data_IF_535301194203
#
_entry.id   IF_535301194203
#
_cell.length_a   1.000
_cell.length_b   1.000
_cell.length_c   1.000
_cell.angle_alpha   90.00
_cell.angle_beta   90.00
_cell.angle_gamma   90.00
#
_symmetry.space_group_name_H-M   'P 1'
#
loop_
_entity.id
_entity.type
_entity.pdbx_description
1 polymer ?
#
# COMPACT_ATOMS: atom_id res chain seq x y z
N UNK A 1 57.20 34.02 3.51
CA UNK A 1 56.74 33.09 2.47
C UNK A 1 56.31 32.05 3.36
N UNK A 2 54.96 31.86 3.63
CA UNK A 2 54.32 30.49 4.66
C UNK A 2 54.74 29.66 4.22
N UNK A 3 55.07 28.58 5.14
CA UNK A 3 55.54 27.44 5.18
C UNK A 3 54.42 25.90 4.74
N UNK A 4 53.23 26.83 4.19
CA UNK A 4 52.20 26.03 4.34
C UNK A 4 52.38 24.70 3.47
N UNK A 5 53.85 24.44 2.74
CA UNK A 5 53.97 23.31 1.71
C UNK A 5 55.20 22.47 2.16
N UNK A 6 55.44 22.30 3.29
CA UNK A 6 56.74 21.38 3.93
C UNK A 6 55.70 20.39 5.13
N UNK A 7 55.72 19.59 4.95
CA UNK A 7 55.16 18.35 5.99
C UNK A 7 56.29 17.52 5.94
N UNK A 8 56.85 17.10 7.32
CA UNK A 8 57.47 15.76 8.10
C UNK A 8 57.23 15.01 8.04
N UNK A 9 57.74 13.73 7.53
CA UNK A 9 57.22 12.54 7.59
C UNK A 9 56.92 11.71 8.80
N UNK A 10 56.15 11.19 8.95
CA UNK A 10 55.58 10.87 10.64
C UNK A 10 56.86 10.02 10.99
N UNK A 11 57.67 9.00 10.42
CA UNK A 11 59.03 7.65 10.70
C UNK A 11 59.91 8.16 10.64
N UNK A 12 60.54 9.23 9.70
CA UNK A 12 61.45 9.80 9.43
C UNK A 12 61.47 11.17 9.73
N UNK A 13 62.87 11.79 9.81
CA UNK A 13 63.36 13.11 10.31
C UNK A 13 62.99 13.88 8.52
N UNK A 14 62.64 13.51 7.89
CA UNK A 14 62.70 13.90 6.55
C UNK A 14 62.09 15.15 5.92
N UNK A 15 61.76 16.05 5.53
CA UNK A 15 60.88 17.00 4.95
C UNK A 15 60.77 17.07 3.85
N UNK A 16 59.01 17.00 3.37
CA UNK A 16 58.69 16.92 1.88
C UNK A 16 57.95 18.21 1.48
N UNK A 17 58.30 18.56 0.08
CA UNK A 17 57.38 19.01 -0.05
C UNK A 17 55.65 18.32 -0.17
N UNK A 18 54.86 19.12 0.25
CA UNK A 18 53.03 18.61 0.41
C UNK A 18 52.92 20.04 -0.69
N UNK A 19 53.03 19.19 -1.89
CA UNK A 19 52.43 20.02 -3.12
C UNK A 19 50.77 19.63 -3.57
N UNK A 20 50.55 20.18 -2.48
CA UNK A 20 48.55 19.53 -2.28
C UNK A 20 48.36 20.60 -3.41
N UNK A 21 48.05 20.77 -4.59
CA UNK A 21 47.13 21.66 -4.54
C UNK A 21 45.87 21.76 -4.00
N UNK A 22 45.65 22.54 -3.57
CA UNK A 22 44.27 22.86 -2.84
C UNK A 22 43.30 22.89 -4.33
N UNK A 23 42.99 21.69 -4.52
CA UNK A 23 41.75 21.90 -5.82
C UNK A 23 41.07 22.37 -4.80
N UNK A 24 40.53 23.47 -5.58
CA UNK A 24 39.17 24.02 -5.56
C UNK A 24 38.02 23.70 -6.71
N UNK A 25 36.80 22.84 -5.33
CA UNK A 25 36.55 21.68 -5.71
C UNK A 25 35.15 22.75 -6.03
N UNK A 26 35.25 23.83 -5.78
CA UNK A 26 33.66 24.46 -5.89
C UNK A 26 33.68 25.43 -7.38
N UNK A 27 35.19 25.87 -7.52
CA UNK A 27 35.26 26.33 -9.15
C UNK A 27 35.18 25.56 -9.86
N UNK A 28 36.11 24.11 -9.75
CA UNK A 28 35.60 23.33 -10.71
C UNK A 28 34.31 22.70 -10.74
N UNK A 29 33.29 22.67 -9.63
CA UNK A 29 32.09 22.77 -9.84
C UNK A 29 30.87 23.62 -10.64
N UNK A 30 31.50 25.04 -10.57
CA UNK A 30 30.53 26.43 -11.45
C UNK A 30 31.29 26.08 -12.50
N UNK A 31 32.83 26.25 -13.30
CA UNK A 31 33.18 26.00 -13.98
C UNK A 31 32.26 24.76 -15.08
N UNK A 32 32.08 23.58 -14.61
CA UNK A 32 31.21 22.71 -15.15
C UNK A 32 29.90 22.65 -15.26
N UNK A 33 29.30 23.23 -14.39
CA UNK A 33 27.61 23.87 -14.58
C UNK A 33 27.70 24.51 -15.58
N UNK A 34 28.52 25.89 -15.64
CA UNK A 34 28.34 26.47 -17.47
C UNK A 34 28.08 25.81 -18.53
N UNK A 35 28.93 24.91 -18.46
CA UNK A 35 29.22 23.37 -19.68
C UNK A 35 27.99 22.72 -19.88
N UNK A 36 27.11 22.67 -19.16
CA UNK A 36 25.76 21.22 -18.93
C UNK A 36 25.05 21.87 -19.64
N UNK A 37 24.67 20.92 -20.89
CA UNK A 37 23.64 21.12 -21.46
C UNK A 37 21.91 20.70 -21.08
N UNK A 38 21.18 21.31 -22.03
CA UNK A 38 19.72 20.65 -21.13
C UNK A 38 19.17 20.05 -20.96
N UNK A 39 19.63 19.02 -21.30
CA UNK A 39 19.69 17.35 -21.73
C UNK A 39 20.48 16.63 -20.46
N UNK A 40 21.42 17.48 -19.97
CA UNK A 40 21.96 17.04 -18.57
C UNK A 40 21.36 17.39 -17.45
N UNK A 41 21.43 18.85 -17.39
CA UNK A 41 20.32 19.19 -16.32
C UNK A 41 18.99 18.19 -16.47
N UNK A 42 17.86 17.94 -17.58
CA UNK A 42 16.84 17.30 -17.21
C UNK A 42 17.04 16.19 -16.49
N UNK A 43 18.69 15.42 -16.75
CA UNK A 43 18.53 13.86 -16.21
C UNK A 43 19.10 14.03 -14.68
N UNK A 44 19.67 15.10 -14.48
CA UNK A 44 20.15 15.64 -12.92
C UNK A 44 18.59 15.87 -12.04
N UNK A 45 18.01 16.82 -13.12
CA UNK A 45 16.46 17.10 -12.24
C UNK A 45 15.52 15.60 -11.83
N UNK A 46 15.56 14.91 -12.86
CA UNK A 46 15.21 13.89 -12.42
C UNK A 46 15.42 12.49 -11.38
N UNK A 47 16.74 12.97 -11.37
CA UNK A 47 17.99 11.91 -10.10
C UNK A 47 17.71 12.85 -8.96
N UNK A 48 17.24 14.19 -8.98
CA UNK A 48 17.19 14.89 -8.21
C UNK A 48 16.07 14.65 -7.33
N UNK A 49 14.93 14.91 -8.33
CA UNK A 49 13.07 14.51 -7.65
C UNK A 49 13.63 13.20 -7.31
N UNK A 50 13.83 11.80 -8.38
CA UNK A 50 13.66 10.56 -7.87
C UNK A 50 14.21 10.52 -6.33
N UNK A 51 15.57 11.07 -5.89
CA UNK A 51 16.00 11.02 -4.06
C UNK A 51 15.11 11.78 -3.51
N UNK A 52 14.36 13.63 -3.95
CA UNK A 52 13.28 14.05 -2.87
C UNK A 52 12.28 13.10 -3.00
N UNK A 53 11.26 12.28 -3.95
CA UNK A 53 10.38 11.45 -3.54
C UNK A 53 11.08 10.11 -2.83
N UNK A 54 11.86 10.13 -2.62
CA UNK A 54 12.59 8.47 -1.68
C UNK A 54 12.48 7.10 -2.52
N UNK A 55 12.51 7.45 -4.29
CA UNK A 55 12.60 6.30 -4.59
C UNK A 55 13.85 5.22 -5.12
N UNK A 56 13.69 4.29 -4.09
CA UNK A 56 14.72 3.60 -3.37
C UNK A 56 14.56 2.40 -5.09
N UNK A 57 15.64 1.55 -5.29
CA UNK A 57 15.76 0.56 -6.64
C UNK A 57 15.10 -0.79 -6.20
N UNK A 58 14.79 -0.82 -5.14
CA UNK A 58 13.50 -1.87 -4.31
C UNK A 58 12.00 -1.51 -4.95
N UNK A 59 11.88 -0.52 -5.28
CA UNK A 59 10.50 0.19 -5.46
C UNK A 59 10.65 -0.09 -7.76
N UNK A 60 11.96 0.04 -7.41
CA UNK A 60 11.91 0.09 -9.61
C UNK A 60 11.34 -1.36 -9.70
N UNK A 61 10.42 -1.52 -10.42
CA UNK A 61 9.87 -2.27 -11.37
C UNK A 61 11.17 -2.89 -12.13
N UNK A 62 11.29 -4.54 -12.00
CA UNK A 62 12.31 -5.34 -12.52
C UNK A 62 12.41 -4.86 -14.15
N UNK A 63 13.76 -4.66 -14.48
CA UNK A 63 14.02 -4.44 -16.08
C UNK A 63 13.76 -2.53 -16.49
N UNK A 64 13.14 -2.12 -16.05
CA UNK A 64 12.68 -0.81 -15.99
C UNK A 64 12.63 0.08 -15.49
N UNK A 65 12.51 1.69 -15.87
CA UNK A 65 13.17 2.94 -15.27
C UNK A 65 11.77 3.48 -14.74
N UNK A 66 10.87 2.57 -14.13
CA UNK A 66 9.66 3.02 -13.80
C UNK A 66 9.53 2.48 -11.88
N UNK A 67 8.98 3.09 -11.15
CA UNK A 67 9.13 3.30 -9.51
C UNK A 67 7.69 2.46 -9.27
N UNK A 68 7.07 1.70 -8.88
CA UNK A 68 6.23 1.09 -7.83
C UNK A 68 5.52 2.74 -6.76
N UNK A 69 4.98 3.02 -6.85
CA UNK A 69 4.27 4.12 -6.46
C UNK A 69 2.94 4.11 -5.40
N UNK A 70 2.82 4.49 -4.33
CA UNK A 70 1.49 4.37 -3.50
C UNK A 70 0.50 5.89 -3.29
N UNK A 71 -0.47 6.06 -3.83
CA UNK A 71 -1.34 7.30 -3.26
C UNK A 71 -2.52 6.77 -2.49
N UNK A 72 -2.55 7.71 -1.40
CA UNK A 72 -3.93 7.31 -0.48
C UNK A 72 -5.38 7.73 -1.48
N UNK A 73 -5.98 6.81 -1.18
CA UNK A 73 -7.25 7.32 -1.59
C UNK A 73 -8.23 7.54 -0.02
N UNK A 74 -8.12 8.97 0.24
CA UNK A 74 -8.39 9.67 1.21
C UNK A 74 -9.85 9.45 1.96
N UNK A 75 -10.80 9.63 1.18
CA UNK A 75 -12.21 8.38 1.51
C UNK A 75 -12.30 7.09 1.70
N UNK A 76 -11.73 6.28 1.63
CA UNK A 76 -11.30 4.54 1.81
C UNK A 76 -10.32 4.59 2.83
N UNK A 77 -9.37 5.66 3.31
CA UNK A 77 -8.25 5.31 3.85
C UNK A 77 -7.48 3.92 4.08
N UNK A 78 -7.16 4.07 2.56
CA UNK A 78 -5.99 3.22 1.90
C UNK A 78 -5.10 3.71 1.05
N UNK A 79 -4.14 2.98 0.72
CA UNK A 79 -3.28 3.28 -0.15
C UNK A 79 -3.64 2.72 -1.37
N UNK A 80 -3.91 3.42 -2.84
CA UNK A 80 -4.11 2.60 -3.99
C UNK A 80 -2.45 2.44 -4.82
N UNK A 81 -1.92 1.46 -5.51
CA UNK A 81 -0.90 1.17 -6.11
C UNK A 81 -0.74 1.51 -7.61
N UNK A 82 -0.12 2.55 -8.06
CA UNK A 82 0.46 2.74 -9.24
C UNK A 82 1.81 2.69 -9.28
N UNK A 83 2.33 3.75 -10.57
CA UNK A 83 3.26 3.95 -10.87
C UNK A 83 4.31 5.71 -11.19
N UNK A 84 5.54 5.95 -10.23
CA UNK A 84 6.11 6.92 -10.65
C UNK A 84 6.89 6.43 -11.94
N UNK A 85 6.95 7.60 -13.12
CA UNK A 85 7.74 7.40 -13.91
C UNK A 85 8.60 9.06 -14.60
N UNK A 86 9.40 9.09 -15.01
CA UNK A 86 10.17 10.24 -14.92
C UNK A 86 10.69 10.81 -16.23
N UNK A 87 9.30 11.55 -17.11
CA UNK A 87 9.43 11.53 -18.75
C UNK A 87 8.15 11.41 -18.73
N UNK A 88 7.99 11.56 -20.37
CA UNK A 88 6.43 11.53 -20.97
C UNK A 88 5.98 10.50 -21.03
N UNK A 89 4.36 9.77 -21.42
CA UNK A 89 4.24 8.77 -21.38
C UNK A 89 4.29 7.76 -22.62
N UNK A 90 4.80 8.48 -23.63
CA UNK A 90 5.41 7.50 -24.97
C UNK A 90 6.85 7.25 -24.83
N UNK A 91 7.66 7.62 -23.78
CA UNK A 91 8.74 7.25 -23.12
C UNK A 91 8.77 5.88 -22.33
N UNK A 92 7.53 5.69 -21.75
CA UNK A 92 6.70 4.90 -20.49
C UNK A 92 7.06 3.73 -21.34
N UNK A 93 7.64 2.07 -20.69
CA UNK A 93 7.63 1.15 -20.99
C UNK A 93 6.44 0.43 -20.92
N UNK A 94 5.42 -0.71 -21.66
CA UNK A 94 4.59 -1.15 -21.52
C UNK A 94 4.39 -2.38 -20.74
N UNK A 95 5.41 -3.06 -20.58
CA UNK A 95 5.63 -4.72 -20.54
C UNK A 95 5.28 -4.68 -18.76
N UNK A 96 5.20 -4.07 -17.75
CA UNK A 96 4.61 -3.71 -16.68
C UNK A 96 3.32 -3.65 -16.42
N UNK A 97 2.81 -4.97 -15.68
CA UNK A 97 1.45 -5.24 -15.35
C UNK A 97 0.60 -3.96 -15.07
N UNK A 98 -0.51 -3.42 -15.52
CA UNK A 98 -1.18 -1.96 -15.53
C UNK A 98 -1.19 -2.02 -14.28
N UNK A 99 -1.53 -1.11 -13.27
CA UNK A 99 -1.98 -0.46 -11.99
C UNK A 99 -3.16 0.70 -12.03
N UNK A 100 -3.48 1.19 -10.95
CA UNK A 100 -4.86 2.09 -10.44
C UNK A 100 -3.81 3.34 -11.42
N UNK A 101 -3.28 3.97 -11.55
CA UNK A 101 -2.35 5.30 -11.60
C UNK A 101 -0.77 5.23 -12.38
N UNK A 102 -0.78 6.52 -13.14
CA UNK A 102 0.77 6.94 -13.33
C UNK A 102 0.77 8.53 -13.25
N UNK A 103 1.80 8.38 -12.21
CA UNK A 103 2.59 9.81 -11.97
C UNK A 103 3.50 10.24 -12.70
N UNK A 104 3.73 11.21 -13.33
CA UNK A 104 4.65 11.26 -14.53
C UNK A 104 5.38 12.58 -13.97
N UNK A 105 6.68 13.07 -14.06
CA UNK A 105 7.47 14.15 -13.62
C UNK A 105 7.91 14.47 -14.97
N UNK A 106 7.63 15.57 -15.61
CA UNK A 106 8.15 15.71 -16.55
C UNK A 106 9.10 16.86 -16.71
N UNK A 107 10.26 16.59 -17.80
CA UNK A 107 11.08 17.48 -17.43
C UNK A 107 11.01 19.04 -17.91
N UNK A 108 11.72 20.23 -17.50
CA UNK A 108 11.87 21.32 -17.21
C UNK A 108 12.00 22.04 -18.75
N UNK A 109 13.37 21.56 -19.28
CA UNK A 109 14.32 22.40 -19.97
C UNK A 109 14.08 21.82 -21.05
N UNK A 110 14.52 20.88 -21.90
CA UNK A 110 13.96 19.88 -23.23
C UNK A 110 12.62 19.50 -23.13
N UNK A 111 11.44 20.39 -23.26
CA UNK A 111 10.05 19.70 -22.96
C UNK A 111 9.82 18.98 -24.13
N UNK A 112 9.34 17.06 -23.72
CA UNK A 112 9.19 16.25 -24.37
C UNK A 112 7.50 17.13 -25.50
N UNK A 113 7.60 16.59 -26.48
CA UNK A 113 6.40 16.44 -27.47
C UNK A 113 5.64 15.71 -27.12
N UNK A 114 4.61 15.57 -26.18
CA UNK A 114 3.37 14.68 -26.49
C UNK A 114 1.88 14.93 -26.38
N UNK A 115 0.58 14.43 -26.91
CA UNK A 115 -0.20 14.63 -27.01
C UNK A 115 -0.86 14.10 -25.27
N UNK A 116 -1.11 15.39 -24.40
CA UNK A 116 -2.36 14.56 -23.14
C UNK A 116 -3.52 13.72 -23.92
N UNK A 117 -3.91 12.50 -23.66
CA UNK A 117 -4.77 11.90 -23.97
C UNK A 117 -5.87 12.59 -23.03
N UNK A 118 -5.84 13.04 -21.93
CA UNK A 118 -6.97 12.87 -20.90
C UNK A 118 -6.60 12.30 -19.79
N UNK A 119 -6.25 10.82 -19.91
CA UNK A 119 -6.70 9.70 -19.12
C UNK A 119 -6.55 10.05 -17.75
N UNK A 120 -7.98 8.92 -17.23
CA UNK A 120 -8.60 9.50 -15.75
C UNK A 120 -6.91 8.60 -15.03
N UNK A 121 -6.45 8.15 -15.17
CA UNK A 121 -4.95 7.10 -14.59
C UNK A 121 -3.65 8.09 -14.28
N UNK A 122 -3.51 9.38 -15.47
CA UNK A 122 -2.46 9.62 -15.91
C UNK A 122 -2.53 11.33 -14.49
N UNK A 123 -1.48 11.49 -13.85
CA UNK A 123 -1.12 13.02 -13.45
C UNK A 123 0.38 13.38 -13.98
N UNK A 124 0.11 14.68 -14.28
CA UNK A 124 1.47 15.26 -14.68
C UNK A 124 2.12 16.14 -13.90
N UNK A 125 3.53 16.07 -12.97
CA UNK A 125 3.92 17.21 -12.76
C UNK A 125 5.16 17.87 -13.33
N UNK A 126 5.00 19.01 -13.62
CA UNK A 126 5.81 19.77 -14.26
C UNK A 126 6.58 21.38 -13.16
N UNK A 127 7.41 21.38 -13.42
CA UNK A 127 8.21 22.37 -12.63
C UNK A 127 7.98 23.64 -13.92
N UNK A 128 7.22 24.77 -13.25
CA UNK A 128 6.49 25.79 -14.34
C UNK A 128 7.64 26.42 -14.81
N UNK A 129 8.58 27.39 -13.42
CA UNK A 129 9.66 28.28 -13.54
C UNK A 129 10.69 28.46 -12.70
N UNK A 130 11.63 27.56 -12.91
CA UNK A 130 12.62 27.46 -11.77
C UNK A 130 13.19 28.68 -11.70
N UNK A 131 13.52 29.35 -10.70
CA UNK A 131 14.32 30.90 -10.47
C UNK A 131 15.81 30.60 -10.87
N UNK A 132 16.29 31.37 -10.74
CA UNK A 132 17.88 31.01 -10.43
C UNK A 132 18.71 30.75 -9.39
N UNK A 133 18.40 30.69 -8.23
CA UNK A 133 18.52 29.58 -7.25
C UNK A 133 18.47 28.33 -7.24
N UNK A 134 17.31 27.84 -7.79
CA UNK A 134 16.88 26.40 -8.30
C UNK A 134 17.86 26.13 -9.19
N UNK A 135 17.83 26.85 -10.64
CA UNK A 135 18.62 26.40 -11.57
C UNK A 135 20.29 26.34 -11.06
N UNK A 136 20.88 27.36 -10.47
CA UNK A 136 22.14 26.82 -9.51
C UNK A 136 22.33 25.55 -9.03
N UNK A 137 21.46 25.77 -8.17
CA UNK A 137 21.42 24.25 -7.23
C UNK A 137 21.20 22.98 -8.34
N UNK A 138 20.63 22.91 -9.10
CA UNK A 138 20.62 22.12 -10.01
C UNK A 138 21.74 21.87 -11.11
N UNK A 139 22.31 23.12 -10.97
CA UNK A 139 23.06 23.05 -12.16
C UNK A 139 24.90 22.39 -11.44
N UNK A 140 25.34 22.88 -10.00
CA UNK A 140 25.97 22.45 -8.95
C UNK A 140 25.92 21.10 -8.77
N UNK A 141 24.65 20.33 -8.69
CA UNK A 141 24.40 18.60 -8.04
C UNK A 141 24.68 17.89 -9.41
N UNK A 142 24.46 18.61 -10.47
CA UNK A 142 24.43 17.85 -11.58
C UNK A 142 25.80 17.85 -12.27
N UNK A 143 26.80 19.02 -11.91
CA UNK A 143 28.21 19.25 -11.88
C UNK A 143 29.33 18.47 -10.66
N UNK A 144 28.39 18.31 -9.97
CA UNK A 144 29.22 17.46 -8.64
C UNK A 144 28.99 15.84 -9.08
N UNK A 145 27.99 16.12 -9.59
CA UNK A 145 28.05 13.97 -10.20
C UNK A 145 28.78 13.58 -11.12
N UNK A 146 28.60 14.38 -11.84
CA UNK A 146 29.22 14.49 -13.05
C UNK A 146 30.69 14.56 -13.07
N UNK A 147 31.75 15.59 -12.39
CA UNK A 147 32.57 14.93 -11.75
C UNK A 147 33.16 14.02 -10.90
N UNK A 148 32.41 13.71 -10.20
CA UNK A 148 32.36 12.25 -9.34
C UNK A 148 32.61 11.12 -9.70
N UNK A 149 31.59 10.88 -11.13
CA UNK A 149 31.84 10.17 -12.33
C UNK A 149 32.76 9.45 -12.37
N UNK A 150 34.24 10.69 -12.86
CA UNK A 150 35.25 10.31 -13.56
C UNK A 150 36.41 10.49 -11.99
N UNK A 151 36.06 11.10 -10.80
CA UNK A 151 36.83 11.35 -10.10
C UNK A 151 37.52 9.71 -9.45
N UNK A 152 38.43 9.47 -8.30
CA UNK A 152 38.88 8.66 -7.93
C UNK A 152 39.02 8.66 -6.00
N UNK A 153 38.85 8.17 -5.48
CA UNK A 153 39.69 8.24 -3.42
C UNK A 153 38.64 9.73 -2.81
N UNK A 154 39.61 10.13 -2.71
CA UNK A 154 38.73 11.32 -1.80
C UNK A 154 38.64 12.22 -2.81
N UNK A 155 38.81 13.17 -3.85
CA UNK A 155 38.37 13.84 -4.95
C UNK A 155 36.49 13.70 -4.77
N UNK A 156 36.68 12.25 -5.47
CA UNK A 156 35.21 11.54 -5.06
C UNK A 156 34.33 11.88 -4.21
N UNK A 157 34.31 11.48 -3.07
CA UNK A 157 33.83 11.67 -2.10
C UNK A 157 33.92 12.80 -1.68
N UNK A 158 34.28 14.15 -1.96
CA UNK A 158 34.27 15.66 -1.73
C UNK A 158 33.04 16.03 -3.08
N UNK A 159 33.73 15.67 -4.06
CA UNK A 159 32.46 15.62 -4.77
C UNK A 159 31.08 15.19 -4.75
N UNK A 160 30.45 14.01 -4.34
CA UNK A 160 29.58 13.42 -3.82
C UNK A 160 28.75 14.23 -2.96
N UNK A 161 29.92 14.42 -2.01
CA UNK A 161 29.68 15.35 -0.66
C UNK A 161 28.87 16.62 -0.83
N UNK A 162 29.17 17.64 -1.91
CA UNK A 162 29.00 18.35 -2.82
C UNK A 162 27.35 18.35 -3.07
N UNK A 163 27.20 17.30 -3.76
CA UNK A 163 26.22 16.97 -4.37
C UNK A 163 25.02 16.39 -3.51
N UNK A 164 25.03 16.21 -2.63
CA UNK A 164 24.61 16.30 -1.37
C UNK A 164 24.24 17.52 -0.81
N UNK A 165 24.60 18.59 -0.65
CA UNK A 165 24.80 19.72 -0.18
C UNK A 165 23.92 20.29 -1.14
N UNK A 166 23.93 20.77 -2.20
CA UNK A 166 23.18 21.00 -3.71
C UNK A 166 21.31 20.28 -3.37
N UNK A 167 21.50 18.90 -3.15
CA UNK A 167 20.35 18.74 -2.85
C UNK A 167 19.34 18.71 -1.62
N UNK A 168 20.83 18.93 -0.66
CA UNK A 168 19.47 20.04 -0.02
C UNK A 168 19.08 21.14 0.25
N UNK A 169 20.00 22.13 -0.84
CA UNK A 169 19.36 23.38 -0.79
C UNK A 169 18.51 22.92 -2.27
N UNK A 170 17.69 22.37 -2.65
CA UNK A 170 16.75 21.97 -3.75
C UNK A 170 15.54 21.96 -2.43
N UNK A 171 15.75 20.70 -1.65
CA UNK A 171 15.02 20.36 -0.72
C UNK A 171 14.89 21.79 -0.03
N UNK A 172 15.47 22.57 0.67
CA UNK A 172 15.05 23.39 1.04
C UNK A 172 13.99 24.60 0.08
N UNK A 173 14.43 24.92 -0.55
CA UNK A 173 13.64 25.75 -1.77
C UNK A 173 12.36 25.17 -2.04
N UNK A 174 12.20 23.98 -2.25
CA UNK A 174 11.12 22.94 -2.70
C UNK A 174 10.19 23.27 -1.40
N UNK A 175 10.56 23.32 -0.12
CA UNK A 175 9.68 23.46 0.84
C UNK A 175 9.08 24.65 1.13
N UNK A 176 10.03 26.03 0.59
CA UNK A 176 9.22 27.24 0.20
C UNK A 176 8.79 27.65 -0.63
N UNK A 177 8.66 27.20 -2.18
CA UNK A 177 8.58 27.70 -3.09
C UNK A 177 7.21 26.60 -3.99
N UNK A 178 7.37 25.03 -3.75
CA UNK A 178 6.79 24.15 -4.50
C UNK A 178 5.26 24.58 -4.58
N UNK A 179 4.77 25.16 -3.53
CA UNK A 179 3.01 25.63 -3.94
C UNK A 179 2.84 25.68 -5.34
N UNK A 180 4.01 26.68 -5.82
CA UNK A 180 3.42 27.94 -6.97
C UNK A 180 4.92 27.49 -7.91
N UNK A 181 5.58 27.35 -7.10
CA UNK A 181 6.21 26.33 -9.04
C UNK A 181 6.37 25.16 -10.07
N UNK A 182 5.54 24.23 -9.08
CA UNK A 182 4.89 23.36 -9.79
C UNK A 182 3.50 23.53 -10.46
N UNK A 183 3.01 23.14 -11.75
CA UNK A 183 1.86 22.94 -12.16
C UNK A 183 1.22 21.35 -12.27
N UNK A 184 -0.13 21.06 -11.85
CA UNK A 184 -0.27 19.65 -12.16
C UNK A 184 -1.30 19.77 -13.15
N UNK A 185 -1.15 19.14 -13.95
CA UNK A 185 -2.06 18.65 -15.24
C UNK A 185 -2.97 16.84 -14.82
N UNK A 186 -4.39 16.74 -14.87
CA UNK A 186 -4.82 16.24 -14.89
C UNK A 186 -6.36 16.01 -15.47
N UNK A 187 -6.26 15.13 -16.81
CA UNK A 187 -7.97 15.32 -17.32
C UNK A 187 -7.83 16.79 -18.20
N UNK A 188 -6.36 17.14 -18.71
CA UNK A 188 -6.42 18.33 -19.28
C UNK A 188 -6.85 19.90 -18.56
N UNK A 189 -6.86 19.55 -16.98
CA UNK A 189 -6.44 20.91 -16.12
C UNK A 189 -5.69 20.68 -15.69
N UNK A 190 -4.85 21.70 -15.80
CA UNK A 190 -3.73 22.84 -15.42
C UNK A 190 -3.69 23.26 -14.24
N UNK A 191 -3.55 23.03 -12.71
CA UNK A 191 -3.34 23.83 -11.73
C UNK A 191 -2.06 23.91 -10.76
N UNK A 192 -1.61 25.14 -10.08
CA UNK A 192 -0.70 25.06 -8.91
C UNK A 192 -1.05 23.90 -8.38
N UNK A 193 0.48 23.20 -7.40
CA UNK A 193 -0.38 22.53 -6.22
C UNK A 193 -1.11 23.75 -5.23
N UNK A 194 -1.19 24.51 -4.80
CA UNK A 194 -1.36 25.29 -4.02
C UNK A 194 -3.18 25.39 -4.50
N UNK A 195 -3.96 25.55 -6.23
CA UNK A 195 -4.87 25.63 -6.26
C UNK A 195 -5.21 23.96 -6.32
N UNK A 196 -4.48 23.01 -6.45
CA UNK A 196 -5.18 21.57 -6.07
C UNK A 196 -5.57 21.42 -5.01
N UNK A 197 -4.44 21.91 -3.69
CA UNK A 197 -4.91 21.55 -2.21
C UNK A 197 -5.86 23.09 -1.39
N UNK A 198 -6.36 23.87 -2.50
CA UNK A 198 -7.28 24.56 -1.96
C UNK A 198 -8.29 23.85 -1.15
N UNK A 199 -8.83 24.85 0.10
CA UNK A 199 -9.60 23.96 1.09
C UNK A 199 -9.13 22.60 1.83
N UNK A 200 -7.59 22.60 1.56
CA UNK A 200 -7.17 21.12 1.76
C UNK A 200 -6.45 21.46 3.28
N UNK A 201 -6.41 20.79 4.73
CA UNK A 201 -5.35 21.00 5.30
C UNK A 201 -4.41 20.14 5.18
N UNK A 202 -3.29 20.39 4.31
CA UNK A 202 -2.17 19.49 4.07
C UNK A 202 -1.31 19.09 5.05
N UNK A 203 -1.43 19.44 6.57
CA UNK A 203 -0.93 19.02 7.69
C UNK A 203 -1.78 17.83 8.11
N UNK A 204 -2.41 18.31 8.15
CA UNK A 204 -3.98 17.02 8.64
C UNK A 204 -4.08 15.86 7.55
N UNK A 205 -3.39 16.09 6.43
CA UNK A 205 -3.87 14.88 5.13
C UNK A 205 -2.66 14.18 5.80
N UNK A 206 -1.12 14.95 5.58
CA UNK A 206 0.08 14.52 5.94
C UNK A 206 -0.16 13.89 7.55
N UNK A 207 -0.77 13.71 8.28
CA UNK A 207 -1.08 13.22 9.41
C UNK A 207 0.76 14.29 10.85
N UNK A 208 1.01 15.27 10.19
CA UNK A 208 2.25 15.64 10.94
C UNK A 208 1.60 15.92 11.78
N UNK A 209 2.45 15.85 12.93
CA UNK A 209 2.72 16.54 14.44
C UNK A 209 2.88 18.40 14.66
N UNK A 210 2.74 18.85 15.54
CA UNK A 210 3.13 20.76 15.34
C UNK A 210 4.36 20.74 15.38
N UNK A 211 5.55 20.04 15.65
CA UNK A 211 6.67 20.63 14.63
C UNK A 211 7.36 19.89 13.51
N UNK A 212 6.37 18.92 13.23
CA UNK A 212 7.21 17.93 11.85
C UNK A 212 6.75 19.30 10.36
N UNK A 213 7.46 19.62 9.64
CA UNK A 213 7.64 19.66 8.59
C UNK A 213 7.06 18.85 7.24
N UNK A 214 5.55 18.96 6.60
CA UNK A 214 5.46 18.83 5.06
C UNK A 214 6.74 18.62 4.14
N UNK A 215 7.28 17.58 3.78
CA UNK A 215 7.86 17.88 2.77
C UNK A 215 7.25 17.64 1.13
N UNK A 216 8.22 17.47 0.11
CA UNK A 216 7.94 17.66 -1.49
C UNK A 216 6.86 16.46 -1.72
N UNK A 217 7.52 14.90 -1.10
CA UNK A 217 6.88 13.61 -1.56
C UNK A 217 5.46 13.45 -0.49
N UNK A 218 4.82 14.35 0.71
CA UNK A 218 3.71 14.28 0.87
C UNK A 218 2.74 15.13 0.27
N UNK A 219 3.14 16.37 -0.48
CA UNK A 219 2.65 17.86 -1.45
C UNK A 219 2.04 16.73 -2.82
N UNK A 220 3.05 15.71 -3.06
CA UNK A 220 2.85 14.51 -4.28
C UNK A 220 1.74 14.05 -4.06
N UNK A 221 1.98 13.54 -2.79
CA UNK A 221 1.19 12.28 -2.37
C UNK A 221 -0.78 12.51 -2.51
N UNK A 222 -1.06 14.19 -1.18
CA UNK A 222 -1.78 14.55 -1.35
C UNK A 222 -2.88 14.86 -2.58
N UNK A 223 -1.55 15.78 -3.14
CA UNK A 223 -2.31 16.28 -4.71
C UNK A 223 -2.78 15.32 -5.45
N UNK A 224 -1.81 14.12 -5.90
CA UNK A 224 -1.96 13.08 -6.12
C UNK A 224 -3.18 12.45 -6.25
N UNK A 225 -3.68 11.93 -4.66
CA UNK A 225 -4.57 11.65 -3.86
C UNK A 225 -6.17 12.46 -4.58
N UNK A 226 -5.92 13.87 -4.25
CA UNK A 226 -6.99 14.49 -4.76
C UNK A 226 -7.57 14.58 -5.93
N UNK A 227 -6.36 14.52 -7.28
CA UNK A 227 -6.51 14.45 -8.88
C UNK A 227 -7.32 12.92 -8.91
N UNK A 228 -6.81 12.21 -8.07
CA UNK A 228 -7.07 10.37 -8.17
C UNK A 228 -8.23 9.83 -7.54
N UNK A 229 -8.45 10.73 -6.95
CA UNK A 229 -9.72 10.60 -6.13
C UNK A 229 -10.94 9.77 -6.42
N UNK A 230 -11.50 10.32 -7.89
CA UNK A 230 -12.72 9.97 -8.84
C UNK A 230 -12.63 8.77 -9.49
N UNK A 231 -10.91 8.94 -9.88
CA UNK A 231 -10.82 7.78 -10.76
C UNK A 231 -10.76 5.61 -9.68
N UNK A 232 -10.33 6.09 -8.14
CA UNK A 232 -10.52 5.59 -7.72
C UNK A 232 -12.17 4.73 -7.56
N UNK A 233 -12.85 5.84 -7.28
CA UNK A 233 -14.41 5.21 -6.58
C UNK A 233 -14.95 4.96 -8.17
N UNK A 234 -14.38 5.51 -9.51
CA UNK A 234 -15.06 4.70 -10.64
C UNK A 234 -14.25 3.35 -10.74
N UNK A 235 -13.35 2.63 -10.34
CA UNK A 235 -12.78 1.92 -10.25
C UNK A 235 -13.08 0.98 -9.63
N UNK A 236 -13.14 0.79 -8.24
CA UNK A 236 -13.50 0.39 -6.99
C UNK A 236 -14.85 1.27 -6.21
N UNK A 237 -16.14 0.99 -6.88
CA UNK A 237 -17.31 1.75 -6.01
C UNK A 237 -17.80 1.50 -4.89
N UNK A 238 -17.27 0.19 -5.21
CA UNK A 238 -18.14 -0.44 -3.41
C UNK A 238 -16.84 -1.06 -2.64
N UNK A 239 -15.01 -0.33 -3.27
CA UNK A 239 -14.06 -1.14 -2.01
C UNK A 239 -14.67 0.05 -1.01
N UNK A 240 -14.04 -1.10 0.67
CA UNK A 240 -14.33 -1.00 1.79
C UNK A 240 -13.80 0.70 2.44
N UNK A 241 -14.67 0.78 3.14
CA UNK A 241 -13.84 2.48 3.66
C UNK A 241 -13.86 1.67 5.15
N UNK A 242 -12.19 1.82 5.57
CA UNK A 242 -11.40 2.01 6.64
C UNK A 242 -11.69 2.95 7.91
N UNK A 243 -11.83 2.44 9.24
CA UNK A 243 -11.52 3.75 10.56
C UNK A 243 -10.22 3.53 10.53
N UNK A 244 -8.88 2.88 10.17
CA UNK A 244 -7.52 3.15 9.77
C UNK A 244 -7.27 3.31 8.35
N UNK A 245 -5.98 3.97 8.51
CA UNK A 245 -4.98 3.99 7.53
C UNK A 245 -4.38 2.67 7.01
N UNK A 246 -4.94 1.81 6.06
CA UNK A 246 -4.31 0.55 5.10
C UNK A 246 -3.33 0.86 4.11
N UNK A 247 -2.02 0.66 4.79
CA UNK A 247 -0.85 0.67 3.68
C UNK A 247 -0.60 -0.44 3.32
N UNK A 248 0.44 -0.30 1.90
CA UNK A 248 0.94 -2.28 1.98
C UNK A 248 1.81 -2.36 3.01
N UNK A 249 2.77 -1.32 3.56
CA UNK A 249 3.39 -1.88 4.69
C UNK A 249 2.70 -2.34 6.25
N UNK A 250 1.56 -1.99 5.84
CA UNK A 250 0.66 -2.34 7.53
C UNK A 250 -0.13 -3.62 7.48
N UNK A 251 -0.95 -3.64 5.80
CA UNK A 251 -1.93 -4.54 5.41
C UNK A 251 -1.55 -5.55 5.68
N UNK A 252 -0.57 -6.46 5.61
CA UNK A 252 -0.13 -7.90 6.31
C UNK A 252 -0.87 -8.04 7.93
N UNK A 253 -0.26 -6.89 8.71
CA UNK A 253 -0.34 -7.04 10.06
C UNK A 253 -1.89 -7.14 10.57
N UNK A 254 -2.37 -5.80 9.80
CA UNK A 254 -3.94 -5.71 10.07
C UNK A 254 -4.78 -7.11 10.09
N UNK A 255 -4.31 -7.33 8.42
CA UNK A 255 -5.34 -8.92 8.12
C UNK A 255 -4.92 -9.55 8.89
N UNK A 256 -3.31 -10.02 9.20
CA UNK A 256 -3.25 -10.89 10.33
C UNK A 256 -4.04 -10.80 11.97
N UNK A 257 -3.73 -9.54 12.36
CA UNK A 257 -4.49 -9.36 13.25
C UNK A 257 -6.46 -9.75 12.94
N UNK A 258 -7.16 -9.53 12.26
CA UNK A 258 -8.36 -9.40 11.85
C UNK A 258 -8.61 -11.54 11.75
N UNK A 259 -7.63 -12.18 11.19
CA UNK A 259 -7.29 -13.41 10.86
C UNK A 259 -7.63 -14.12 12.58
N UNK A 260 -6.71 -13.59 13.06
CA UNK A 260 -6.46 -14.14 15.01
C UNK A 260 -7.85 -13.73 14.98
N UNK A 261 -8.33 -12.69 15.15
CA UNK A 261 -9.38 -12.60 15.84
C UNK A 261 -10.86 -13.55 15.44
N UNK A 262 -11.05 -13.50 14.38
CA UNK A 262 -11.66 -14.99 13.68
C UNK A 262 -11.19 -16.39 14.25
N UNK A 263 -9.83 -16.76 14.43
CA UNK A 263 -9.33 -17.87 15.30
C UNK A 263 -9.93 -18.09 16.39
N UNK A 264 -10.65 -16.48 17.39
CA UNK A 264 -10.39 -16.97 18.38
C UNK A 264 -9.81 -16.18 19.53
N UNK A 265 -8.67 -15.11 18.91
CA UNK A 265 -7.75 -14.46 19.31
C UNK A 265 -8.24 -13.49 20.15
N UNK A 266 -7.59 -12.20 20.66
CA UNK A 266 -8.04 -10.90 20.82
C UNK A 266 -7.95 -10.11 19.65
N UNK A 267 -9.37 -9.36 19.91
CA UNK A 267 -10.00 -8.47 19.00
C UNK A 267 -9.15 -7.17 19.37
N UNK A 268 -8.51 -6.53 18.51
CA UNK A 268 -7.67 -5.56 18.49
C UNK A 268 -8.67 -4.36 17.89
N UNK A 269 -7.92 -3.32 18.13
CA UNK A 269 -8.39 -2.37 17.12
C UNK A 269 -8.22 -2.40 15.85
N UNK A 270 -7.24 -2.90 15.55
CA UNK A 270 -6.64 -3.16 13.59
C UNK A 270 -7.33 -4.26 13.52
N UNK A 271 -7.41 -5.23 14.25
CA UNK A 271 -8.51 -6.53 13.54
C UNK A 271 -10.15 -5.94 13.61
N UNK A 272 -10.52 -5.11 14.29
CA UNK A 272 -12.30 -4.67 14.42
C UNK A 272 -12.35 -3.99 13.05
N UNK A 273 -11.31 -2.89 13.35
CA UNK A 273 -11.55 -2.00 11.90
C UNK A 273 -11.17 -2.79 10.15
N UNK A 274 -10.25 -3.56 9.96
CA UNK A 274 -10.43 -4.63 8.36
C UNK A 274 -11.86 -5.16 9.06
N UNK A 275 -11.99 -6.00 10.10
CA UNK A 275 -13.57 -6.75 9.88
C UNK A 275 -14.77 -6.19 9.83
N UNK A 276 -15.04 -4.66 10.50
CA UNK A 276 -15.84 -3.64 9.80
C UNK A 276 -16.20 -3.76 8.52
N UNK A 277 -15.07 -2.98 8.30
CA UNK A 277 -14.86 -2.51 6.91
C UNK A 277 -15.09 -3.60 5.87
N UNK A 278 -15.32 -4.68 6.39
CA UNK A 278 -15.59 -5.81 5.02
C UNK A 278 -16.78 -6.35 5.91
N UNK A 279 -17.60 -5.30 6.29
CA UNK A 279 -18.91 -5.49 6.91
C UNK A 279 -18.91 -7.18 7.25
N UNK A 280 -18.01 -7.72 8.25
CA UNK A 280 -18.03 -9.09 9.06
C UNK A 280 -18.24 -9.03 10.42
N UNK A 281 -18.59 -7.95 10.75
CA UNK A 281 -19.32 -7.38 12.26
C UNK A 281 -20.74 -7.19 12.22
N UNK A 282 -21.64 -7.33 13.24
CA UNK A 282 -22.77 -7.17 13.71
C UNK A 282 -22.78 -6.69 14.72
N UNK A 283 -22.15 -5.18 15.17
CA UNK A 283 -21.81 -5.16 16.93
C UNK A 283 -20.40 -5.42 17.02
N UNK A 284 -20.41 -6.19 18.00
CA UNK A 284 -19.66 -7.25 18.54
C UNK A 284 -19.55 -8.49 18.39
N UNK A 285 -20.34 -8.95 17.42
CA UNK A 285 -20.51 -10.64 16.95
C UNK A 285 -20.03 -10.61 15.59
N UNK A 286 -19.23 -11.50 15.28
CA UNK A 286 -18.77 -12.20 14.00
C UNK A 286 -20.12 -12.36 13.17
N UNK A 287 -20.77 -11.79 12.12
CA UNK A 287 -21.71 -12.20 11.27
C UNK A 287 -21.51 -11.86 9.53
N UNK A 288 -20.91 -12.44 9.27
CA UNK A 288 -20.93 -12.00 7.86
C UNK A 288 -21.99 -12.39 7.07
N UNK A 289 -23.07 -12.84 7.62
CA UNK A 289 -24.94 -12.95 6.56
C UNK A 289 -25.17 -11.63 5.88
N UNK A 290 -24.48 -10.05 6.30
CA UNK A 290 -25.12 -8.91 5.93
C UNK A 290 -23.52 -8.52 5.49
N UNK A 291 -22.66 -9.30 4.86
CA UNK A 291 -21.27 -8.61 4.26
C UNK A 291 -21.56 -8.98 3.18
N UNK A 292 -21.78 -7.86 2.03
CA UNK A 292 -21.89 -7.94 0.71
C UNK A 292 -20.89 -8.63 0.04
N UNK A 293 -19.71 -8.38 0.51
CA UNK A 293 -18.16 -9.07 -0.19
C UNK A 293 -18.28 -10.91 0.13
N UNK A 294 -18.92 -11.53 1.66
CA UNK A 294 -19.14 -12.73 1.80
C UNK A 294 -20.39 -13.24 0.86
N UNK A 295 -21.31 -11.93 0.77
CA UNK A 295 -22.84 -12.59 -0.26
C UNK A 295 -22.31 -12.66 -1.77
N UNK A 296 -21.55 -12.12 -2.09
CA UNK A 296 -20.96 -12.37 -3.70
C UNK A 296 -20.04 -13.90 -3.63
N UNK A 297 -18.93 -13.82 -2.86
CA UNK A 297 -18.55 -15.40 -2.80
C UNK A 297 -19.75 -16.54 -2.81
N UNK A 298 -19.98 -16.59 -1.36
CA UNK A 298 -21.63 -17.40 -1.55
C UNK A 298 -22.32 -17.65 -2.74
N UNK A 299 -22.70 -16.41 -3.45
CA UNK A 299 -23.51 -16.22 -4.69
C UNK A 299 -22.93 -16.82 -6.03
N UNK A 300 -21.52 -16.87 -5.91
CA UNK A 300 -20.91 -17.10 -6.91
C UNK A 300 -20.47 -19.12 -6.71
N UNK A 301 -20.16 -18.99 -5.55
CA UNK A 301 -20.27 -21.02 -4.94
C UNK A 301 -21.76 -21.25 -5.41
N UNK A 302 -22.75 -21.03 -4.95
CA UNK A 302 -24.22 -21.20 -5.08
C UNK A 302 -24.23 -21.24 -6.78
N UNK A 303 -23.75 -20.64 -7.18
CA UNK A 303 -24.19 -20.45 -8.89
C UNK A 303 -23.52 -22.35 -9.81
N UNK A 304 -22.35 -22.45 -8.81
CA UNK A 304 -21.47 -23.40 -9.70
C UNK A 304 -22.65 -24.87 -9.55
N UNK A 305 -23.02 -25.10 -8.38
CA UNK A 305 -23.97 -26.03 -7.88
C UNK A 305 -23.79 -27.13 -7.08
N UNK A 306 -23.97 -27.90 -6.77
CA UNK A 306 -23.94 -28.71 -5.60
C UNK A 306 -22.65 -29.43 -5.46
N UNK A 307 -22.08 -29.64 -4.76
CA UNK A 307 -20.92 -30.49 -4.77
C UNK A 307 -19.73 -29.56 -5.62
N UNK A 308 -19.95 -28.57 -5.97
CA UNK A 308 -19.37 -28.24 -6.84
C UNK A 308 -18.10 -26.49 -6.35
N UNK A 309 -16.83 -27.26 -6.65
CA UNK A 309 -16.53 -25.99 -5.68
C UNK A 309 -16.15 -24.72 -6.42
N UNK A 310 -15.14 -23.44 -6.04
CA UNK A 310 -15.11 -22.21 -6.80
C UNK A 310 -13.48 -22.11 -6.57
N UNK A 311 -12.88 -22.18 -7.66
CA UNK A 311 -11.36 -22.24 -7.96
C UNK A 311 -10.53 -20.83 -7.25
N UNK A 312 -9.70 -20.82 -6.89
CA UNK A 312 -8.79 -19.21 -6.85
C UNK A 312 -9.51 -18.35 -8.09
N UNK A 313 -8.47 -18.99 -8.89
CA UNK A 313 -8.61 -18.21 -10.35
C UNK A 313 -10.09 -17.80 -10.76
N UNK A 314 -11.10 -18.21 -10.20
CA UNK A 314 -12.26 -17.83 -10.47
C UNK A 314 -12.85 -16.86 -9.48
N UNK A 315 -12.44 -16.62 -8.22
CA UNK A 315 -12.51 -15.89 -7.24
C UNK A 315 -11.96 -14.32 -7.95
N UNK A 316 -10.44 -14.60 -7.86
CA UNK A 316 -9.42 -13.58 -8.51
C UNK A 316 -9.07 -12.97 -9.92
N UNK A 317 -9.14 -12.36 -10.43
CA UNK A 317 -8.55 -11.85 -11.30
C UNK A 317 -7.91 -11.11 -12.01
N UNK A 318 -6.30 -11.08 -12.67
CA UNK A 318 -5.67 -10.51 -12.78
C UNK A 318 -4.82 -11.00 -13.29
N UNK A 319 -3.17 -10.39 -13.76
CA UNK A 319 -2.50 -10.75 -14.35
C UNK A 319 -0.97 -10.70 -13.26
N UNK A 320 -0.49 -11.90 -13.14
CA UNK A 320 1.20 -12.16 -12.99
C UNK A 320 0.96 -11.76 -10.78
N UNK A 321 1.13 -10.46 -10.55
CA UNK A 321 1.62 -10.28 -9.27
C UNK A 321 0.19 -8.92 -8.83
N UNK A 322 -1.09 -8.95 -9.91
CA UNK A 322 -1.64 -7.94 -9.53
C UNK A 322 -2.96 -8.67 -9.86
N UNK A 323 -3.84 -8.68 -8.62
CA UNK A 323 -5.02 -9.85 -8.88
C UNK A 323 -6.19 -9.43 -7.97
N UNK A 324 -7.30 -9.32 -7.79
CA UNK A 324 -8.43 -8.45 -7.50
C UNK A 324 -9.71 -9.41 -7.14
N UNK A 325 -10.29 -9.38 -6.09
CA UNK A 325 -11.60 -9.92 -6.15
C UNK A 325 -13.05 -8.79 -6.62
N UNK A 326 -13.70 -9.24 -7.60
CA UNK A 326 -14.04 -8.56 -8.41
C UNK A 326 -13.80 -7.17 -8.71
N UNK A 327 -12.91 -7.28 -10.21
CA UNK A 327 -11.95 -6.23 -10.13
C UNK A 327 -12.69 -4.99 -10.69
N UNK A 328 -13.92 -4.99 -11.23
CA UNK A 328 -14.45 -3.57 -11.51
C UNK A 328 -15.64 -3.42 -10.68
N UNK A 329 -16.09 -3.83 -9.47
CA UNK A 329 -17.03 -4.11 -8.33
C UNK A 329 -16.15 -2.87 -6.66
N UNK A 330 -15.58 -4.33 -6.37
CA UNK A 330 -14.72 -4.49 -5.65
C UNK A 330 -13.51 -4.09 -5.45
N UNK A 331 -12.58 -4.53 -6.09
CA UNK A 331 -11.49 -3.93 -6.80
C UNK A 331 -10.41 -4.71 -5.40
N UNK A 332 -10.84 -5.89 -4.67
CA UNK A 332 -10.59 -6.12 -3.31
C UNK A 332 -9.19 -7.04 -3.47
N UNK A 333 -7.99 -6.14 -2.80
CA UNK A 333 -6.82 -7.47 -2.84
C UNK A 333 -6.86 -8.61 -1.80
N UNK A 334 -5.98 -9.83 -2.40
CA UNK A 334 -6.42 -10.93 -1.99
C UNK A 334 -6.10 -10.98 -0.60
N UNK A 335 -4.86 -10.05 -0.16
CA UNK A 335 -5.27 -10.57 1.76
C UNK A 335 -6.63 -9.84 2.43
N UNK A 336 -7.46 -9.18 1.47
CA UNK A 336 -8.74 -8.27 1.95
C UNK A 336 -9.74 -9.89 1.80
N UNK A 337 -10.11 -10.42 0.43
CA UNK A 337 -10.45 -11.43 0.13
C UNK A 337 -10.63 -13.07 1.39
N UNK A 338 -8.97 -13.17 1.71
CA UNK A 338 -8.72 -14.07 2.75
C UNK A 338 -9.30 -14.19 4.36
N UNK A 339 -9.55 -12.44 4.35
CA UNK A 339 -10.27 -12.03 5.51
C UNK A 339 -11.95 -12.62 5.42
N UNK A 340 -12.09 -11.94 4.44
CA UNK A 340 -14.15 -12.56 3.86
C UNK A 340 -14.11 -13.78 4.32
N UNK A 341 -13.24 -14.95 3.46
CA UNK A 341 -13.25 -16.08 3.30
C UNK A 341 -12.92 -16.79 4.62
N UNK A 342 -12.16 -15.89 5.66
CA UNK A 342 -12.23 -16.14 7.16
C UNK A 342 -13.30 -16.46 7.79
N UNK A 343 -14.12 -15.09 7.39
CA UNK A 343 -15.40 -14.65 8.15
C UNK A 343 -16.40 -15.86 7.68
N UNK A 344 -16.20 -16.06 6.58
CA UNK A 344 -16.73 -17.39 5.91
C UNK A 344 -16.80 -18.38 6.84
N UNK A 345 -15.80 -18.88 6.64
CA UNK A 345 -14.88 -20.17 7.85
C UNK A 345 -15.67 -20.37 9.01
N UNK A 346 -15.23 -19.18 9.46
CA UNK A 346 -16.06 -18.83 11.30
C UNK A 346 -17.66 -19.10 11.13
N UNK A 347 -18.55 -18.42 10.10
CA UNK A 347 -20.06 -18.87 10.22
C UNK A 347 -20.36 -20.44 9.86
N UNK A 348 -19.08 -21.14 9.31
CA UNK A 348 -19.37 -22.25 8.94
C UNK A 348 -20.04 -22.36 7.26
N UNK A 349 -20.36 -21.11 6.61
CA UNK A 349 -21.15 -21.43 5.34
C UNK A 349 -20.07 -21.95 4.19
N UNK A 350 -18.59 -21.56 4.49
CA UNK A 350 -17.51 -22.21 3.50
C UNK A 350 -16.36 -23.09 4.06
N UNK A 351 -15.69 -23.63 3.48
CA UNK A 351 -14.62 -24.42 4.05
C UNK A 351 -13.32 -23.87 2.63
N UNK A 352 -12.47 -23.77 3.37
CA UNK A 352 -11.49 -23.24 2.75
C UNK A 352 -10.27 -24.39 2.29
N UNK A 353 -9.96 -24.27 1.10
CA UNK A 353 -8.93 -25.71 0.54
C UNK A 353 -7.65 -25.21 0.45
N UNK A 354 -6.98 -25.23 1.13
CA UNK A 354 -5.08 -25.16 0.88
C UNK A 354 -4.31 -25.87 0.55
N UNK A 355 -3.46 -25.79 0.26
CA UNK A 355 -2.58 -27.07 0.26
C UNK A 355 -1.98 -28.01 1.38
N UNK A 356 -2.33 -29.28 1.20
CA UNK A 356 -2.50 -30.37 2.16
C UNK A 356 -3.66 -30.08 2.99
N UNK A 357 -4.32 -29.31 3.28
CA UNK A 357 -5.38 -29.63 4.86
C UNK A 357 -6.36 -28.77 3.91
N UNK A 358 -7.83 -28.27 4.78
CA UNK A 358 -9.06 -27.89 4.74
C UNK A 358 -9.52 -27.24 5.72
N UNK A 359 -9.92 -25.93 6.11
CA UNK A 359 -9.83 -24.82 7.10
C UNK A 359 -11.16 -25.24 7.03
N UNK A 360 -12.06 -25.53 7.64
CA UNK A 360 -13.64 -25.32 8.18
C UNK A 360 -14.06 -24.45 9.53
N UNK A 361 -15.20 -24.42 10.52
CA UNK A 361 -15.40 -24.15 11.33
C UNK A 361 -14.47 -24.90 12.78
N UNK A 362 -14.41 -25.97 12.17
CA UNK A 362 -13.74 -27.27 13.51
C UNK A 362 -12.07 -26.84 13.48
N UNK A 363 -11.72 -25.77 12.58
CA UNK A 363 -10.05 -25.75 12.52
C UNK A 363 -9.74 -24.02 12.26
N UNK A 364 -10.82 -23.14 12.62
CA UNK A 364 -10.56 -21.99 13.15
C UNK A 364 -9.16 -21.90 13.19
N UNK A 365 -8.58 -22.00 14.58
CA UNK A 365 -7.18 -22.12 14.80
C UNK A 365 -5.68 -21.83 13.72
N UNK A 366 -6.40 -22.44 12.72
CA UNK A 366 -5.03 -22.90 12.04
C UNK A 366 -4.97 -21.13 10.36
N UNK A 367 -6.39 -20.61 10.98
CA UNK A 367 -6.30 -19.31 10.05
C UNK A 367 -5.42 -18.15 10.84
N UNK A 368 -4.93 -18.46 11.71
CA UNK A 368 -3.88 -17.72 12.87
C UNK A 368 -2.69 -18.26 12.95
N UNK A 369 -2.30 -19.48 12.10
CA UNK A 369 -1.41 -20.53 12.61
C UNK A 369 -0.74 -20.30 10.84
N UNK A 370 -1.06 -20.68 10.05
CA UNK A 370 -0.58 -20.81 8.82
C UNK A 370 -0.20 -19.36 8.49
N UNK A 371 0.69 -18.59 7.63
CA UNK A 371 0.88 -17.03 6.88
C UNK A 371 -0.54 -16.95 5.67
N UNK A 372 -0.31 -15.61 5.96
CA UNK A 372 -0.85 -14.35 4.97
C UNK A 372 -0.52 -15.18 3.53
N UNK A 373 0.62 -15.65 3.07
CA UNK A 373 0.70 -15.98 1.70
C UNK A 373 0.49 -17.19 1.66
N UNK A 374 0.46 -18.28 2.58
CA UNK A 374 -0.14 -19.50 2.31
C UNK A 374 -1.95 -19.68 2.07
N UNK A 375 -2.16 -18.57 2.93
CA UNK A 375 -3.76 -18.40 3.22
C UNK A 375 -3.82 -17.57 1.36
N UNK A 376 -3.43 -17.05 0.50
CA UNK A 376 -3.38 -16.30 0.06
C UNK A 376 -3.61 -16.97 -1.33
N UNK A 377 -2.81 -18.27 -0.86
CA UNK A 377 -2.49 -19.40 -2.43
C UNK A 377 -3.36 -20.32 -1.85
N UNK A 378 -4.84 -20.17 -1.39
CA UNK A 378 -5.84 -21.51 -1.21
C UNK A 378 -5.84 -21.88 -3.01
N UNK A 379 -6.35 -23.16 -2.94
CA UNK A 379 -6.71 -23.83 -3.82
C UNK A 379 -8.21 -23.82 -4.42
N UNK A 380 -9.20 -23.99 -3.68
CA UNK A 380 -10.81 -23.48 -3.54
C UNK A 380 -11.45 -22.96 -2.69
N UNK A 381 -12.72 -22.79 -2.52
CA UNK A 381 -13.75 -23.16 -1.43
C UNK A 381 -14.54 -23.68 -1.61
N UNK A 382 -15.34 -24.74 -0.97
CA UNK A 382 -16.44 -25.73 -0.73
C UNK A 382 -17.32 -24.86 -0.25
N UNK A 383 -18.87 -25.72 -0.64
CA UNK A 383 -19.70 -26.08 0.54
C UNK A 383 -19.10 -26.46 1.84
N UNK A 384 -20.10 -26.28 2.82
CA UNK A 384 -19.50 -27.12 3.97
C UNK A 384 -20.49 -28.71 3.82
N UNK A 385 -19.55 -29.53 3.97
CA UNK A 385 -20.66 -30.83 3.79
C UNK A 385 -21.56 -31.05 4.81
N UNK A 386 -23.09 -31.39 4.17
CA UNK A 386 -24.26 -31.43 4.76
C UNK A 386 -24.05 -31.94 5.85
N UNK A 387 -24.78 -31.18 7.24
CA UNK A 387 -25.03 -31.25 8.68
C UNK A 387 -25.15 -32.92 8.11
N UNK A 388 -24.78 -33.89 9.27
CA UNK A 388 -25.60 -35.09 9.42
C UNK A 388 -26.44 -35.10 9.97
N UNK A 389 -27.94 -35.04 9.74
CA UNK A 389 -29.02 -34.69 10.38
C UNK A 389 -29.15 -35.76 11.67
N UNK A 390 -28.76 -37.21 11.63
CA UNK A 390 -28.76 -38.03 12.49
C UNK A 390 -28.06 -37.24 13.80
N UNK A 391 -26.88 -36.87 13.73
CA UNK A 391 -25.88 -36.08 14.84
C UNK A 391 -26.92 -34.76 14.92
N UNK A 392 -27.47 -34.20 14.36
CA UNK A 392 -28.26 -32.83 14.54
C UNK A 392 -29.76 -33.12 14.98
N UNK A 393 -30.10 -34.57 15.40
CA UNK A 393 -31.34 -34.86 16.03
C UNK A 393 -30.85 -34.99 17.12
N UNK A 394 -29.90 -35.87 17.13
CA UNK A 394 -29.33 -36.00 18.81
C UNK A 394 -29.03 -34.52 19.36
N UNK A 395 -28.56 -33.78 18.96
CA UNK A 395 -28.01 -32.07 19.43
C UNK A 395 -29.73 -31.50 20.14
N UNK A 396 -30.23 -31.60 18.84
CA UNK A 396 -31.74 -31.14 19.29
C UNK A 396 -32.16 -31.67 20.84
N UNK A 397 -32.37 -33.37 20.42
CA UNK A 397 -32.89 -33.95 21.47
C UNK A 397 -31.90 -33.90 22.91
N UNK A 398 -30.96 -33.96 22.98
CA UNK A 398 -29.62 -33.80 23.96
C UNK A 398 -30.27 -32.06 24.82
N UNK A 399 -30.70 -31.17 23.81
CA UNK A 399 -31.31 -29.68 25.02
C UNK A 399 -33.15 -29.98 25.00
N UNK A 400 -33.39 -31.25 24.69
CA UNK A 400 -35.13 -30.94 24.89
C UNK A 400 -35.73 -30.55 23.56
N UNK A 401 -35.40 -29.90 22.91
CA UNK A 401 -35.77 -29.55 21.38
C UNK A 401 -36.05 -30.88 20.36
N UNK A 402 -37.36 -30.55 20.16
CA UNK A 402 -38.27 -31.51 18.82
C UNK A 402 -37.32 -31.82 17.80
N UNK A 403 -37.16 -32.76 17.69
CA UNK A 403 -35.86 -33.93 16.38
C UNK A 403 -36.70 -33.29 15.43
N UNK A 404 -37.40 -33.09 15.00
CA UNK A 404 -38.16 -32.45 13.59
C UNK A 404 -37.79 -31.22 13.56
N UNK A 405 -36.94 -30.27 14.46
CA UNK A 405 -36.19 -29.20 14.20
C UNK A 405 -35.20 -29.10 13.57
N UNK A 406 -33.92 -30.17 13.84
CA UNK A 406 -32.99 -30.79 13.06
C UNK A 406 -33.72 -30.75 11.67
N UNK A 407 -34.46 -31.48 10.70
CA UNK A 407 -34.41 -31.05 9.14
C UNK A 407 -34.50 -29.76 8.77
N UNK A 408 -35.46 -28.95 9.66
CA UNK A 408 -35.76 -27.41 9.10
C UNK A 408 -34.01 -26.74 9.43
N UNK A 409 -33.56 -27.32 10.30
CA UNK A 409 -32.04 -26.43 10.13
C UNK A 409 -31.31 -26.58 9.07
N UNK A 410 -31.48 -28.06 8.90
CA UNK A 410 -30.74 -28.57 7.55
C UNK A 410 -30.94 -28.15 6.34
N UNK A 411 -31.89 -27.67 6.51
CA UNK A 411 -33.02 -26.96 4.97
C UNK A 411 -32.38 -25.59 4.93
N UNK A 412 -31.69 -24.92 6.12
CA UNK A 412 -31.47 -23.52 6.14
C UNK A 412 -32.84 -22.77 6.62
N UNK A 413 -33.73 -23.38 7.99
CA UNK A 413 -34.43 -22.40 8.65
C UNK A 413 -33.71 -22.33 9.49
N UNK A 414 -33.71 -21.00 9.95
CA UNK A 414 -32.96 -20.20 11.00
C UNK A 414 -33.63 -20.39 12.62
N UNK A 415 -34.78 -20.53 12.82
CA UNK A 415 -35.54 -20.13 13.93
C UNK A 415 -34.91 -21.69 14.50
N UNK A 416 -34.90 -22.91 14.34
CA UNK A 416 -34.26 -23.67 14.99
C UNK A 416 -33.42 -23.49 15.60
N UNK A 417 -31.99 -22.96 15.09
CA UNK A 417 -31.01 -22.83 15.59
C UNK A 417 -30.83 -21.67 16.84
N UNK A 418 -31.88 -20.74 16.72
CA UNK A 418 -31.88 -19.83 17.49
C UNK A 418 -32.35 -20.19 18.93
N UNK A 419 -33.88 -21.06 18.41
CA UNK A 419 -34.30 -22.19 19.83
C UNK A 419 -32.95 -22.71 20.68
N UNK A 420 -32.10 -23.01 20.06
CA UNK A 420 -31.07 -24.30 20.24
C UNK A 420 -30.04 -23.43 20.87
N UNK A 421 -29.45 -22.10 20.32
CA UNK A 421 -28.61 -20.96 20.99
C UNK A 421 -29.06 -20.79 22.60
N UNK A 422 -30.70 -20.31 21.84
CA UNK A 422 -31.16 -19.97 23.68
C UNK A 422 -31.06 -20.95 24.40
N UNK A 423 -31.65 -22.23 24.28
CA UNK A 423 -31.19 -23.36 25.00
C UNK A 423 -29.88 -23.50 25.91
N UNK A 424 -28.34 -23.50 24.78
CA UNK A 424 -27.45 -23.27 25.20
C UNK A 424 -26.99 -22.15 26.15
N UNK A 425 -27.27 -21.34 25.53
CA UNK A 425 -27.18 -19.95 26.69
C UNK A 425 -27.66 -19.93 27.91
N UNK A 426 -28.98 -20.30 28.26
CA UNK A 426 -29.37 -20.80 29.42
C UNK A 426 -28.87 -21.78 30.44
N UNK A 427 -27.68 -22.92 29.52
CA UNK A 427 -26.95 -23.64 30.13
C UNK A 427 -25.83 -23.17 30.94
N UNK A 428 -25.42 -22.18 30.25
CA UNK A 428 -23.76 -21.84 30.66
C UNK A 428 -23.58 -21.48 31.88
N UNK A 429 -24.79 -20.16 32.38
CA UNK A 429 -24.74 -19.84 33.54
C UNK A 429 -24.64 -20.99 34.89
N UNK A 430 -25.47 -21.91 34.35
CA UNK A 430 -25.79 -23.11 35.23
C UNK A 430 -24.76 -24.18 35.35
N UNK A 431 -23.76 -24.56 34.45
CA UNK A 431 -22.54 -24.92 34.44
C UNK A 431 -21.22 -24.10 35.25
N UNK A 432 -21.73 -22.72 35.10
CA UNK A 432 -20.67 -22.06 35.36
C UNK A 432 -20.37 -22.09 37.21
N UNK A 433 -22.04 -21.98 37.22
CA UNK A 433 -22.10 -22.07 38.97
C UNK A 433 -21.82 -23.45 39.30
N UNK A 434 -22.74 -24.90 38.76
CA UNK A 434 -22.23 -25.79 39.45
C UNK A 434 -20.41 -26.59 39.75
N UNK A 435 -19.70 -25.77 38.62
CA UNK A 435 -18.38 -26.08 38.81
C UNK A 435 -17.86 -25.18 39.85
N UNK A 436 -18.52 -23.80 39.91
CA UNK A 436 -17.79 -23.16 41.35
C UNK A 436 -18.03 -23.89 42.41
N UNK A 437 -19.33 -24.03 42.54
CA UNK A 437 -19.98 -25.33 44.08
C UNK A 437 -18.73 -26.25 44.08
N UNK A 438 -18.08 -26.92 42.73
CA UNK A 438 -17.64 -28.18 43.35
C UNK A 438 -16.09 -27.79 43.42
N UNK A 439 -15.52 -26.56 43.05
CA UNK A 439 -14.44 -26.02 43.49
C UNK A 439 -14.12 -25.15 45.26
N UNK A 440 -15.58 -24.93 46.02
CA UNK A 440 -15.58 -24.96 46.77
C UNK A 440 -16.02 -25.63 48.07
N UNK A 441 -16.55 -26.62 47.96
CA UNK A 441 -16.49 -28.21 48.75
C UNK A 441 -15.30 -29.23 48.37
#
# INVERSE_FOLDING_TARGET
VNGQFISKAPDTEQYYLDLKKDIDYDAQIEKRAEALSDDALDRAYYSAIKALMECSDDLRYPGFQIWQYQVEWQERRVERMGYLFFGAPNDRPTAQPERDFYIYFIQPFDRPKFSDANLADEVFFRLKSPDEDYKRYLSQYAAALDLASTASGGAKAVYLSKAQDSLRSMSKWLQEKQMTAFEVTYQGKTKTLQDWAKGVSLRERARLGPEERINFRDVVNIVSGLALGQRFADIAPEYPTFSVLVTEANRKQLVGNALRALAGGTRTKDAVAILDALELLDGDRVDPANSRYAQEVLSRLKAKGHGQVLNRNELLSGSSDIEYFAPIKYRLEPDLLVTVLGGLVYSGDLVLSITGDKIDSGKLAQLAERSLEELKQFKHVEAPKEINLAVLRALFELFDLPSGLAQKASQGDTEPVIKLQEKVSALVPRVLKAGSDLQQG
#
